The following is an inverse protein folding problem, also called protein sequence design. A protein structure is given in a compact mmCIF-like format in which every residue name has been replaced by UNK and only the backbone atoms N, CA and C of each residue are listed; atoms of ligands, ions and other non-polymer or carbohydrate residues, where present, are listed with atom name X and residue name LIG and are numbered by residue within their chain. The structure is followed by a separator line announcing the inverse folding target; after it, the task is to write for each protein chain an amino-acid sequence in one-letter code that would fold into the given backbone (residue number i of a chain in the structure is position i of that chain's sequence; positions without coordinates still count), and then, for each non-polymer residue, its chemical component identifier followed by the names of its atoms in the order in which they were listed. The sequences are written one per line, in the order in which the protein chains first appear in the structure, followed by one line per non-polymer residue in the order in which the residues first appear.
data_IF_069406361503
#
_entry.id   IF_069406361503
#
_cell.length_a   1.000
_cell.length_b   1.000
_cell.length_c   1.000
_cell.angle_alpha   90.00
_cell.angle_beta   90.00
_cell.angle_gamma   90.00
#
_symmetry.space_group_name_H-M   'P 1'
#
loop_
_entity.id
_entity.type
_entity.pdbx_description
1 polymer ?
#
# COMPACT_ATOMS: atom_id res chain seq x y z
N UNK A 1 -12.57 24.19 -14.87
CA UNK A 1 -12.57 23.11 -14.42
C UNK A 1 -13.67 22.30 -14.96
N UNK A 2 -13.30 21.07 -15.26
CA UNK A 2 -14.53 20.02 -15.77
C UNK A 2 -14.90 19.28 -14.52
N UNK A 3 -15.92 19.04 -14.45
CA UNK A 3 -16.50 18.30 -13.80
C UNK A 3 -16.74 16.84 -14.16
N UNK A 4 -16.23 15.62 -13.62
CA UNK A 4 -16.55 14.50 -13.95
C UNK A 4 -17.27 13.41 -12.75
N UNK A 5 -17.75 12.28 -13.04
CA UNK A 5 -18.50 11.46 -11.83
C UNK A 5 -18.20 10.24 -11.87
N UNK A 6 -17.85 9.16 -11.11
CA UNK A 6 -17.27 8.49 -11.05
C UNK A 6 -17.94 7.54 -10.46
N UNK A 7 -18.94 6.44 -11.74
CA UNK A 7 -19.81 6.16 -11.40
C UNK A 7 -19.96 4.83 -11.39
N UNK A 8 -18.61 3.60 -11.65
CA UNK A 8 -18.70 2.65 -10.89
C UNK A 8 -17.57 2.00 -10.24
N UNK A 9 -17.37 2.75 -8.68
CA UNK A 9 -17.10 2.75 -7.51
C UNK A 9 -16.96 1.65 -6.82
N UNK A 10 -16.26 0.22 -6.73
CA UNK A 10 -16.50 -0.70 -6.05
C UNK A 10 -16.22 -0.66 -4.66
N UNK A 11 -17.86 -1.44 -4.26
CA UNK A 11 -17.75 -1.38 -2.97
C UNK A 11 -17.23 -2.45 -2.06
N UNK A 12 -15.90 -1.92 -1.96
CA UNK A 12 -14.82 -2.97 -0.74
C UNK A 12 -15.61 -3.95 0.40
N UNK A 13 -15.51 -4.87 0.95
CA UNK A 13 -15.35 -5.16 2.25
C UNK A 13 -14.79 -4.30 3.27
N UNK A 14 -15.04 -4.60 4.39
CA UNK A 14 -15.18 -3.79 5.55
C UNK A 14 -13.16 -4.32 5.47
N UNK A 15 -12.65 -5.31 5.64
CA UNK A 15 -10.93 -5.38 5.48
C UNK A 15 -10.35 -4.66 4.49
N UNK A 16 -10.81 -4.84 3.49
CA UNK A 16 -9.96 -3.99 2.16
C UNK A 16 -9.96 -2.48 2.47
N UNK A 17 -11.41 -2.13 3.15
CA UNK A 17 -11.59 -0.64 3.13
C UNK A 17 -10.31 -0.38 4.50
N UNK A 18 -10.16 -0.99 5.40
CA UNK A 18 -9.61 -0.66 6.44
C UNK A 18 -8.11 -0.46 6.44
N UNK A 19 -7.81 -1.64 5.11
CA UNK A 19 -6.18 -1.78 4.62
C UNK A 19 -5.73 -0.42 3.92
N UNK A 20 -6.85 0.15 2.91
CA UNK A 20 -6.44 1.35 2.52
C UNK A 20 -5.98 2.32 3.51
N UNK A 21 -6.98 2.45 4.51
CA UNK A 21 -6.91 3.09 5.43
C UNK A 21 -6.05 3.39 5.95
N UNK A 22 -4.84 2.17 6.67
CA UNK A 22 -3.93 1.80 6.82
C UNK A 22 -2.47 1.81 5.98
N UNK A 23 -2.58 1.90 4.25
CA UNK A 23 -1.74 2.87 3.86
C UNK A 23 -1.82 3.81 3.45
N UNK A 24 -2.95 4.57 3.90
CA UNK A 24 -2.77 6.40 3.94
C UNK A 24 -2.29 6.54 5.38
N UNK A 25 -2.30 6.04 6.24
CA UNK A 25 -1.70 6.47 7.33
C UNK A 25 -0.43 5.87 7.83
N UNK A 26 0.01 5.08 6.95
CA UNK A 26 1.71 4.73 6.49
C UNK A 26 2.51 5.79 5.74
N UNK A 27 1.53 6.28 4.77
CA UNK A 27 1.63 7.01 3.60
C UNK A 27 2.27 8.37 4.61
N UNK A 28 1.28 9.06 5.82
CA UNK A 28 1.62 10.43 6.35
C UNK A 28 2.20 9.88 7.37
N UNK A 29 2.95 8.89 7.55
CA UNK A 29 4.28 8.59 8.57
C UNK A 29 5.23 8.82 7.79
N UNK A 30 5.42 8.33 6.52
CA UNK A 30 6.63 8.12 5.67
C UNK A 30 7.22 9.60 5.32
N UNK A 31 6.56 10.82 5.86
CA UNK A 31 7.07 11.94 6.39
C UNK A 31 6.45 13.35 5.92
N UNK A 32 6.16 14.28 6.22
CA UNK A 32 5.47 15.51 6.17
C UNK A 32 5.21 16.14 5.08
N UNK A 33 6.62 16.26 4.52
CA UNK A 33 7.00 16.83 2.98
C UNK A 33 6.90 15.64 1.65
N UNK A 34 6.53 14.40 2.22
CA UNK A 34 6.17 13.59 0.22
C UNK A 34 4.74 13.92 0.47
N UNK A 35 4.40 15.14 -0.74
CA UNK A 35 2.91 15.05 -1.13
C UNK A 35 2.34 14.41 -2.52
N UNK A 36 4.06 14.33 -3.36
CA UNK A 36 3.87 13.84 -4.98
C UNK A 36 4.32 12.37 -4.65
N UNK A 37 3.34 10.84 -4.76
CA UNK A 37 3.70 10.09 -4.42
C UNK A 37 2.80 9.27 -6.16
N UNK A 38 4.56 8.87 -6.50
CA UNK A 38 3.95 7.46 -7.52
C UNK A 38 3.64 6.41 -7.00
N UNK A 39 2.69 5.61 -7.89
CA UNK A 39 2.18 4.58 -7.45
C UNK A 39 2.31 3.55 -9.19
N UNK A 40 3.46 2.59 -9.24
CA UNK A 40 3.66 1.76 -10.39
C UNK A 40 3.91 0.22 -10.06
N UNK A 41 3.95 -0.57 -10.65
CA UNK A 41 4.11 -1.89 -10.67
C UNK A 41 5.05 -2.79 -11.51
N UNK A 42 5.45 -3.61 -11.19
CA UNK A 42 6.67 -4.77 -12.09
C UNK A 42 5.41 -5.27 -13.11
N UNK A 43 4.41 -5.47 -13.44
CA UNK A 43 3.92 -6.18 -15.16
C UNK A 43 2.24 -5.64 -14.64
N UNK A 44 1.73 -5.50 -15.72
CA UNK A 44 0.61 -5.34 -16.11
C UNK A 44 -0.44 -6.30 -15.32
N UNK A 45 -1.87 -5.20 -14.84
CA UNK A 45 -2.76 -5.81 -14.49
C UNK A 45 -2.71 -6.34 -12.50
N UNK A 46 -1.25 -5.84 -12.08
CA UNK A 46 -1.47 -6.22 -10.75
C UNK A 46 -2.21 -5.09 -9.43
N UNK A 47 -2.87 -4.49 -10.40
CA UNK A 47 -4.26 -3.70 -9.87
C UNK A 47 -3.61 -2.35 -9.16
N UNK A 48 -2.76 -1.95 -9.78
CA UNK A 48 -1.98 -0.39 -9.46
C UNK A 48 -2.99 0.70 -9.61
N UNK A 49 -3.88 0.84 -10.85
CA UNK A 49 -4.78 2.30 -11.31
C UNK A 49 -5.86 1.06 -9.98
N UNK A 50 -6.08 0.50 -9.35
CA UNK A 50 -7.36 0.26 -8.70
C UNK A 50 -6.87 1.00 -7.07
N UNK A 51 -5.40 0.50 -7.06
CA UNK A 51 -5.17 0.84 -5.37
C UNK A 51 -4.60 2.38 -5.55
N UNK A 52 -3.75 2.99 -6.97
CA UNK A 52 -4.07 4.32 -6.84
C UNK A 52 -5.34 5.00 -6.52
N UNK A 53 -5.99 4.72 -7.54
CA UNK A 53 -7.70 5.20 -7.13
C UNK A 53 -8.36 4.86 -5.72
N UNK A 54 -8.06 4.20 -4.72
CA UNK A 54 -8.54 3.63 -3.39
C UNK A 54 -7.85 4.34 -2.59
N UNK A 55 -6.57 4.49 -2.88
CA UNK A 55 -5.61 4.89 -2.18
C UNK A 55 -6.11 6.72 -1.74
N UNK A 56 -6.16 7.21 -3.19
CA UNK A 56 -6.42 8.70 -3.35
C UNK A 56 -7.87 9.00 -2.57
N UNK A 57 -9.11 8.02 -2.70
CA UNK A 57 -10.52 8.19 -2.39
C UNK A 57 -10.14 8.05 -0.46
N UNK A 58 -9.59 7.29 -0.11
CA UNK A 58 -8.91 6.98 1.32
C UNK A 58 -7.89 8.36 1.54
N UNK A 59 -7.44 9.00 1.40
CA UNK A 59 -6.81 9.99 1.92
C UNK A 59 -7.99 11.30 1.60
N UNK A 60 -8.80 11.15 0.45
CA UNK A 60 -9.90 12.51 0.45
C UNK A 60 -10.89 12.09 1.68
N UNK A 61 -11.38 10.80 1.69
CA UNK A 61 -12.55 10.39 3.21
C UNK A 61 -11.57 10.99 4.33
N UNK A 62 -10.12 11.09 4.61
CA UNK A 62 -9.32 12.12 5.47
C UNK A 62 -9.54 12.99 5.53
N UNK A 63 -10.47 14.08 4.79
CA UNK A 63 -10.18 15.38 4.96
C UNK A 63 -9.38 16.37 4.02
N UNK A 64 -8.81 15.30 3.28
CA UNK A 64 -7.34 15.55 2.74
C UNK A 64 -7.42 16.25 0.94
N UNK A 65 -7.29 17.32 0.67
CA UNK A 65 -7.56 17.71 -0.76
C UNK A 65 -6.37 16.47 -1.91
N UNK A 66 -6.75 15.39 -2.69
CA UNK A 66 -6.35 14.83 -3.18
C UNK A 66 -6.26 15.38 -4.80
N UNK A 67 -5.49 15.31 -5.34
CA UNK A 67 -5.14 14.92 -6.59
C UNK A 67 -4.86 13.28 -7.49
N UNK A 68 -5.40 12.81 -7.88
CA UNK A 68 -5.21 11.88 -9.08
C UNK A 68 -4.52 11.90 -10.25
N UNK A 69 -3.28 11.43 -10.48
CA UNK A 69 -3.42 12.05 -11.98
C UNK A 69 -2.66 10.39 -12.97
N UNK A 70 -3.47 10.32 -14.29
CA UNK A 70 -3.31 9.09 -14.68
C UNK A 70 -2.11 9.46 -15.41
N UNK A 71 -1.04 9.25 -15.20
CA UNK A 71 0.50 9.39 -16.00
C UNK A 71 0.47 8.34 -16.86
N UNK A 72 -0.32 6.87 -16.93
CA UNK A 72 -0.31 5.88 -18.00
C UNK A 72 -0.82 6.32 -19.35
N UNK A 73 0.25 7.01 -20.09
CA UNK A 73 -0.80 7.37 -21.26
C UNK A 73 -0.35 6.54 -22.42
N UNK A 74 -0.29 5.31 -22.11
CA UNK A 74 0.16 4.63 -22.99
C UNK A 74 -1.12 3.35 -22.79
N UNK A 75 -1.94 3.17 -21.72
CA UNK A 75 -2.45 2.07 -21.46
C UNK A 75 -3.42 2.64 -20.44
N UNK A 76 -3.78 3.85 -20.16
CA UNK A 76 -5.13 3.96 -18.90
C UNK A 76 -5.96 3.16 -19.18
N UNK A 77 -6.37 2.93 -18.26
CA UNK A 77 -7.86 2.32 -17.75
C UNK A 77 -8.38 3.20 -16.81
N UNK A 78 -8.17 4.09 -16.44
CA UNK A 78 -9.30 4.72 -15.30
C UNK A 78 -10.56 5.46 -15.88
N UNK A 79 -10.82 6.22 -16.93
CA UNK A 79 -12.12 6.76 -17.53
C UNK A 79 -12.75 5.48 -17.81
N UNK A 80 -12.38 4.06 -18.07
CA UNK A 80 -13.09 2.76 -18.26
C UNK A 80 -13.57 2.39 -17.20
N UNK A 81 -12.61 2.39 -16.10
CA UNK A 81 -12.68 0.95 -14.64
C UNK A 81 -13.91 2.23 -14.13
N UNK A 82 -13.75 3.25 -14.11
CA UNK A 82 -14.96 4.33 -12.95
C UNK A 82 -15.91 4.62 -14.08
N UNK A 83 -16.18 4.32 -15.00
CA UNK A 83 -17.17 4.49 -16.09
C UNK A 83 -17.55 5.76 -15.96
N UNK A 84 -16.53 6.98 -16.44
CA UNK A 84 -16.33 8.05 -16.03
C UNK A 84 -17.04 9.44 -17.21
N UNK A 85 -17.31 9.84 -17.00
CA UNK A 85 -18.08 11.21 -18.28
C UNK A 85 -17.40 11.13 -19.07
N UNK A 86 -17.11 12.00 -20.11
CA UNK A 86 -16.05 12.72 -21.23
C UNK A 86 -15.47 13.73 -20.53
N UNK A 87 -14.19 13.60 -20.36
CA UNK A 87 -12.84 15.15 -20.23
C UNK A 87 -12.65 15.09 -21.39
N UNK A 88 -12.40 16.63 -22.02
CA UNK A 88 -12.53 16.98 -23.31
C UNK A 88 -10.98 16.85 -22.96
N UNK A 89 -10.36 17.95 -22.32
CA UNK A 89 -8.57 17.54 -22.49
C UNK A 89 -8.29 16.24 -21.12
N UNK A 90 -6.72 16.49 -21.66
CA UNK A 90 -6.02 15.35 -20.48
C UNK A 90 -4.41 15.67 -20.38
N UNK A 91 -3.86 14.91 -19.80
CA UNK A 91 -2.24 15.08 -19.40
C UNK A 91 -1.83 15.33 -20.86
N UNK A 92 -1.91 13.87 -21.70
CA UNK A 92 -1.06 14.44 -23.04
C UNK A 92 -1.39 15.50 -23.51
N UNK A 93 -2.84 16.20 -23.94
CA UNK A 93 -2.67 17.36 -24.66
C UNK A 93 -1.72 18.61 -23.39
N UNK A 94 -1.92 18.52 -22.45
CA UNK A 94 -1.31 19.82 -21.69
C UNK A 94 0.10 19.49 -22.07
N UNK A 95 0.85 18.18 -21.65
CA UNK A 95 2.27 18.05 -21.75
C UNK A 95 2.45 18.53 -23.48
N UNK A 96 1.80 18.86 -24.51
CA UNK A 96 1.91 18.57 -25.94
C UNK A 96 1.72 20.52 -25.97
N UNK A 97 1.84 21.06 -25.53
CA UNK A 97 0.70 22.56 -25.27
C UNK A 97 -0.17 22.62 -25.39
N UNK A 98 -1.31 22.08 -26.09
CA UNK A 98 -2.57 21.91 -26.39
C UNK A 98 -3.68 22.40 -25.15
N UNK A 99 -3.58 22.08 -24.48
CA UNK A 99 -4.31 22.61 -23.26
C UNK A 99 -3.65 23.26 -21.97
N UNK A 100 -4.78 23.66 -21.25
CA UNK A 100 -3.97 24.53 -20.05
C UNK A 100 -4.17 23.58 -18.94
N UNK A 101 -3.69 24.10 -17.73
CA UNK A 101 -3.42 22.89 -16.34
C UNK A 101 -5.40 23.41 -16.09
N UNK A 102 -5.91 24.38 -15.94
CA UNK A 102 -7.08 24.51 -15.81
C UNK A 102 -8.05 23.86 -16.57
N UNK A 103 -7.84 23.36 -17.87
CA UNK A 103 -8.75 22.14 -18.59
C UNK A 103 -8.66 21.25 -18.63
N UNK A 104 -7.32 20.67 -18.02
CA UNK A 104 -7.23 18.87 -17.89
C UNK A 104 -7.72 18.67 -16.23
N UNK A 105 -8.11 19.83 -15.35
CA UNK A 105 -8.08 19.72 -13.66
C UNK A 105 -9.64 19.51 -13.96
N UNK A 106 -10.08 18.03 -13.29
CA UNK A 106 -11.74 17.53 -13.26
C UNK A 106 -11.60 17.75 -11.64
N UNK A 107 -12.74 18.43 -10.88
CA UNK A 107 -13.60 17.90 -9.82
C UNK A 107 -14.40 16.81 -10.25
N UNK A 108 -14.31 15.99 -9.12
CA UNK A 108 -15.09 14.50 -9.13
C UNK A 108 -16.65 14.88 -8.35
N UNK A 109 -17.39 13.62 -8.25
CA UNK A 109 -18.73 13.67 -7.55
C UNK A 109 -17.87 13.35 -5.61
N UNK A 110 -16.79 13.08 -5.61
CA UNK A 110 -16.01 13.01 -4.79
C UNK A 110 -15.55 14.24 -4.04
N UNK A 111 -16.38 14.56 -2.87
CA UNK A 111 -15.40 15.75 -1.99
C UNK A 111 -13.91 15.38 -1.84
N UNK A 112 -13.37 16.96 -1.69
CA UNK A 112 -11.70 16.79 -1.86
C UNK A 112 -10.89 16.09 -3.43
N UNK A 113 -11.67 15.14 -3.61
CA UNK A 113 -10.84 14.13 -4.49
C UNK A 113 -11.28 14.56 -5.62
N UNK A 114 -9.89 15.43 -6.90
CA UNK A 114 -9.71 15.56 -8.42
C UNK A 114 -9.01 14.73 -8.92
N UNK A 115 -8.79 14.81 -10.56
CA UNK A 115 -8.37 14.06 -11.14
C UNK A 115 -7.59 14.74 -12.90
N UNK A 116 -6.64 14.30 -13.20
CA UNK A 116 -6.16 14.31 -14.20
C UNK A 116 -6.15 13.53 -14.62
N UNK A 117 -6.83 13.28 -16.15
CA UNK A 117 -6.74 11.95 -16.98
C UNK A 117 -5.60 12.02 -17.88
N UNK A 118 -5.14 10.98 -18.21
CA UNK A 118 -4.08 10.94 -19.34
C UNK A 118 -4.37 11.36 -20.53
N UNK A 119 -5.38 11.11 -21.30
CA UNK A 119 -5.78 11.63 -22.85
C UNK A 119 -5.80 11.13 -23.37
N UNK A 120 -5.07 11.38 -25.03
CA UNK A 120 -5.44 10.53 -26.10
C UNK A 120 -4.03 9.98 -25.93
N UNK A 121 -3.25 8.79 -26.67
CA UNK A 121 -2.42 8.02 -26.50
C UNK A 121 -1.45 8.90 -27.36
N UNK A 122 -0.02 9.53 -27.22
CA UNK A 122 0.20 10.26 -27.65
C UNK A 122 1.38 9.30 -28.58
N UNK A 123 2.21 9.87 -29.65
CA UNK A 123 3.44 9.06 -30.29
C UNK A 123 4.59 8.96 -29.37
N UNK A 124 4.82 9.95 -28.52
CA UNK A 124 5.77 9.76 -27.20
C UNK A 124 5.94 9.60 -26.00
N UNK A 125 5.29 9.21 -25.57
CA UNK A 125 5.28 8.98 -23.94
C UNK A 125 5.80 9.43 -22.97
N UNK A 126 7.01 8.79 -23.39
CA UNK A 126 8.22 8.66 -22.46
C UNK A 126 8.91 10.24 -22.76
N UNK A 127 8.65 10.69 -23.65
CA UNK A 127 9.76 12.67 -23.72
C UNK A 127 8.70 13.14 -22.90
N UNK A 128 7.34 12.91 -23.46
CA UNK A 128 6.49 13.98 -22.72
C UNK A 128 6.21 13.84 -21.12
N UNK A 129 6.58 12.74 -20.71
CA UNK A 129 6.78 12.83 -19.35
C UNK A 129 7.72 13.18 -18.54
N UNK A 130 8.97 13.20 -19.24
CA UNK A 130 10.36 13.67 -19.15
C UNK A 130 10.39 15.05 -19.55
N UNK A 131 9.59 15.95 -19.83
CA UNK A 131 9.77 17.37 -19.81
C UNK A 131 9.50 17.86 -18.94
N UNK A 132 9.83 19.41 -18.75
CA UNK A 132 9.65 20.24 -17.88
C UNK A 132 8.13 20.63 -17.78
N UNK A 133 7.57 20.42 -18.65
CA UNK A 133 5.68 20.92 -18.49
C UNK A 133 5.29 20.00 -17.49
N UNK A 134 5.71 18.50 -17.35
CA UNK A 134 5.35 17.61 -16.42
C UNK A 134 5.80 18.19 -14.56
N UNK A 135 7.35 18.33 -14.85
CA UNK A 135 7.99 18.78 -13.52
C UNK A 135 6.86 19.76 -13.04
N UNK A 136 7.02 20.73 -14.17
CA UNK A 136 5.78 21.87 -13.39
C UNK A 136 4.69 21.40 -13.04
N UNK A 137 3.99 20.81 -14.09
CA UNK A 137 2.47 20.25 -13.50
C UNK A 137 2.56 19.64 -12.02
N UNK A 138 3.66 19.10 -11.75
CA UNK A 138 3.53 18.61 -10.19
C UNK A 138 4.19 19.30 -9.10
N UNK A 139 4.86 20.40 -9.47
CA UNK A 139 4.99 21.49 -8.69
C UNK A 139 3.62 22.21 -8.53
N UNK A 140 2.87 22.86 -9.68
CA UNK A 140 1.68 23.24 -9.20
C UNK A 140 0.47 22.51 -8.80
N UNK A 141 0.48 21.28 -8.61
CA UNK A 141 -0.50 20.44 -8.00
C UNK A 141 0.41 20.23 -6.61
N UNK A 142 1.62 19.89 -6.25
CA UNK A 142 2.05 20.02 -4.89
C UNK A 142 1.44 21.73 -3.79
N UNK A 143 1.63 22.43 -4.31
CA UNK A 143 1.16 23.72 -3.91
C UNK A 143 -0.38 23.46 -3.71
N UNK A 144 -1.32 22.94 -4.78
CA UNK A 144 -2.53 23.28 -4.46
C UNK A 144 -3.17 22.11 -3.43
N UNK A 145 -2.52 20.85 -3.74
CA UNK A 145 -3.27 19.93 -2.74
C UNK A 145 -2.45 19.57 -1.76
N UNK A 146 -3.04 18.38 -0.90
CA UNK A 146 -2.47 18.04 0.36
C UNK A 146 -1.58 16.82 -0.05
N UNK A 147 -2.10 15.87 -1.15
CA UNK A 147 -1.67 14.86 -1.83
C UNK A 147 -1.51 14.68 -3.16
N UNK A 148 -0.73 14.38 -4.08
CA UNK A 148 -0.68 14.18 -5.83
C UNK A 148 -0.30 12.34 -5.85
N UNK A 149 -1.51 12.11 -5.90
CA UNK A 149 -1.09 10.10 -6.59
C UNK A 149 -1.02 10.26 -7.92
N UNK A 150 -0.03 9.55 -8.42
CA UNK A 150 0.75 9.41 -10.02
C UNK A 150 0.31 8.29 -10.48
N UNK A 151 -0.57 7.74 -10.61
CA UNK A 151 -0.50 6.40 -11.70
C UNK A 151 0.29 5.95 -12.87
N UNK A 152 1.62 5.31 -12.66
CA UNK A 152 2.23 4.84 -13.14
C UNK A 152 2.38 3.94 -14.46
N UNK A 153 2.83 3.86 -15.73
CA UNK A 153 2.55 2.25 -16.37
C UNK A 153 3.69 1.31 -15.87
N UNK A 154 3.54 0.10 -15.41
CA UNK A 154 4.37 -1.30 -15.00
C UNK A 154 5.88 -0.77 -15.65
N UNK A 155 6.60 -0.65 -14.80
CA UNK A 155 7.79 -0.69 -14.85
C UNK A 155 8.89 -1.86 -15.71
N UNK A 156 8.26 -2.82 -15.55
CA UNK A 156 8.79 -4.17 -16.58
C UNK A 156 8.33 -4.39 -17.67
N UNK A 157 7.53 -3.34 -17.99
CA UNK A 157 7.31 -2.91 -19.91
C UNK A 157 7.60 -2.27 -19.98
N UNK A 158 7.73 -0.88 -19.75
CA UNK A 158 8.40 0.50 -20.57
C UNK A 158 8.88 1.30 -19.19
N UNK A 159 10.00 2.26 -19.52
CA UNK A 159 10.48 3.24 -18.74
C UNK A 159 9.49 4.70 -18.10
N UNK A 160 8.59 4.50 -19.01
CA UNK A 160 7.66 5.83 -18.59
C UNK A 160 7.57 5.64 -16.96
N UNK A 161 6.98 4.87 -16.60
CA UNK A 161 6.66 5.30 -15.22
C UNK A 161 8.08 5.39 -14.05
N UNK A 162 9.34 5.18 -14.38
CA UNK A 162 10.39 5.97 -14.01
C UNK A 162 10.64 7.16 -14.49
N UNK A 163 10.70 7.62 -15.44
CA UNK A 163 10.80 8.64 -16.22
C UNK A 163 9.73 9.61 -15.56
N UNK A 164 8.60 9.41 -14.80
CA UNK A 164 7.49 9.89 -14.34
C UNK A 164 7.81 10.16 -12.93
N UNK A 165 8.40 8.65 -12.10
CA UNK A 165 8.44 8.89 -11.11
C UNK A 165 9.97 9.67 -10.05
N UNK A 166 10.75 10.07 -11.14
CA UNK A 166 12.05 11.01 -10.96
C UNK A 166 11.48 12.78 -10.31
N UNK A 167 10.57 12.50 -10.49
CA UNK A 167 9.75 14.16 -10.47
C UNK A 167 8.69 14.05 -8.96
N UNK A 168 8.80 12.59 -8.40
CA UNK A 168 8.02 12.57 -7.13
C UNK A 168 9.07 12.56 -6.25
N UNK A 169 8.15 12.49 -4.99
CA UNK A 169 9.02 12.31 -3.68
C UNK A 169 9.11 10.92 -3.24
N UNK A 170 8.29 10.09 -4.22
CA UNK A 170 8.91 8.96 -3.69
C UNK A 170 7.86 7.24 -4.58
N UNK A 171 8.05 6.88 -4.65
CA UNK A 171 7.36 5.48 -5.46
C UNK A 171 6.69 4.44 -4.36
N UNK A 172 5.62 3.84 -4.62
CA UNK A 172 5.11 2.52 -3.93
C UNK A 172 4.91 1.78 -5.35
N UNK A 173 5.70 0.66 -4.91
CA UNK A 173 5.38 -0.68 -5.95
C UNK A 173 4.49 -1.55 -5.38
N UNK A 174 3.22 -1.74 -6.38
CA UNK A 174 2.38 -2.81 -6.41
C UNK A 174 2.58 -3.80 -6.60
N UNK A 175 2.55 -5.41 -6.27
CA UNK A 175 3.04 -6.31 -6.49
C UNK A 175 1.95 -7.34 -6.31
N UNK A 176 1.27 -8.17 -6.92
CA UNK A 176 0.81 -8.87 -7.02
C UNK A 176 1.43 -10.35 -6.27
N UNK A 177 0.14 -10.45 -5.26
CA UNK A 177 0.36 -11.53 -4.75
C UNK A 177 0.93 -13.53 -5.47
N UNK A 178 1.92 -13.72 -5.37
CA UNK A 178 2.38 -15.15 -6.06
C UNK A 178 2.37 -15.06 -7.35
N UNK A 179 2.25 -13.69 -8.17
CA UNK A 179 2.32 -13.49 -9.30
C UNK A 179 4.07 -13.05 -10.14
N UNK A 180 4.34 -13.14 -9.17
CA UNK A 180 6.01 -12.48 -9.98
C UNK A 180 6.91 -12.86 -9.14
N UNK A 181 8.67 -13.33 -9.52
CA UNK A 181 9.23 -13.62 -9.13
C UNK A 181 9.99 -12.23 -8.09
N UNK A 182 10.68 -12.86 -6.99
CA UNK A 182 11.48 -11.72 -6.41
C UNK A 182 12.62 -10.93 -7.32
N UNK A 183 13.38 -11.73 -7.88
CA UNK A 183 14.14 -11.43 -8.60
C UNK A 183 13.82 -10.50 -9.72
N UNK A 184 12.91 -10.88 -10.44
CA UNK A 184 11.69 -9.66 -11.03
C UNK A 184 11.71 -8.77 -10.52
N UNK A 185 11.05 -8.49 -9.56
CA UNK A 185 11.15 -7.41 -7.96
C UNK A 185 12.07 -6.23 -8.12
N UNK A 186 12.86 -7.15 -7.61
CA UNK A 186 14.03 -6.74 -7.42
C UNK A 186 14.98 -5.97 -8.62
N UNK A 187 15.05 -6.42 -10.19
CA UNK A 187 15.26 -5.87 -11.31
C UNK A 187 14.10 -4.35 -11.54
N UNK A 188 12.72 -4.39 -11.23
CA UNK A 188 12.36 -3.01 -11.50
C UNK A 188 12.47 -1.94 -9.93
N UNK A 189 13.21 -2.47 -8.93
CA UNK A 189 14.42 -1.36 -7.67
C UNK A 189 14.81 -0.89 -8.32
N UNK A 190 15.40 -1.39 -8.74
CA UNK A 190 17.18 -1.24 -9.49
C UNK A 190 16.81 -0.30 -10.73
N UNK A 191 15.90 -0.06 -11.79
CA UNK A 191 15.12 0.76 -12.50
C UNK A 191 14.64 2.29 -11.57
N UNK A 192 14.22 2.24 -11.06
CA UNK A 192 13.89 3.52 -9.85
C UNK A 192 15.00 3.84 -9.21
N UNK A 193 16.18 2.98 -8.57
CA UNK A 193 17.05 3.69 -7.79
C UNK A 193 18.06 4.39 -9.08
N UNK A 194 18.01 3.81 -10.27
CA UNK A 194 18.55 4.52 -11.33
C UNK A 194 18.29 5.65 -11.74
N UNK A 195 16.94 5.88 -11.37
CA UNK A 195 16.39 7.85 -11.18
C UNK A 195 16.13 8.40 -10.51
N UNK A 196 16.71 7.95 -9.47
CA UNK A 196 17.15 8.80 -8.23
C UNK A 196 15.91 8.39 -7.33
N UNK A 197 14.51 8.13 -7.63
CA UNK A 197 13.50 7.50 -6.90
C UNK A 197 13.40 6.98 -5.71
N UNK A 198 13.08 7.81 -4.50
CA UNK A 198 13.10 7.34 -3.25
C UNK A 198 11.95 6.08 -3.29
N UNK A 199 12.08 4.70 -2.68
CA UNK A 199 11.33 4.01 -2.41
C UNK A 199 10.34 4.26 -1.09
N UNK A 200 9.54 4.16 -1.35
CA UNK A 200 8.40 4.24 0.21
C UNK A 200 8.25 2.89 0.50
N UNK A 201 8.24 2.18 -0.39
CA UNK A 201 7.69 0.41 -0.10
C UNK A 201 7.28 -0.07 -0.89
N UNK A 202 6.12 -1.35 -0.63
CA UNK A 202 5.55 -2.19 -1.40
C UNK A 202 4.04 -2.78 -1.48
N UNK A 203 3.09 -2.64 -1.90
CA UNK A 203 2.21 -2.88 -1.50
C UNK A 203 1.95 -4.28 -2.46
N UNK A 204 1.59 -5.63 -1.48
CA UNK A 204 1.43 -6.83 -2.22
C UNK A 204 -0.16 -7.02 -1.74
N UNK A 205 -0.63 -7.17 -3.31
CA UNK A 205 -2.42 -6.74 -3.70
C UNK A 205 -2.52 -8.41 -4.08
N UNK A 206 -4.26 -8.48 -4.14
CA UNK A 206 -4.83 -9.71 -4.53
C UNK A 206 -4.44 -10.91 -3.37
N UNK A 207 -3.94 -10.65 -1.91
CA UNK A 207 -3.85 -11.66 -1.35
C UNK A 207 -4.76 -12.73 -0.85
N UNK A 208 -4.57 -13.93 -1.31
CA UNK A 208 -5.44 -14.49 -0.87
C UNK A 208 -5.50 -14.91 0.78
N UNK A 209 -6.35 -14.52 1.73
CA UNK A 209 -6.40 -14.66 2.83
C UNK A 209 -7.20 -15.60 3.25
N UNK A 210 -8.14 -16.29 2.42
CA UNK A 210 -8.92 -17.93 3.09
C UNK A 210 -7.92 -19.11 2.74
N UNK A 211 -6.63 -19.62 2.58
CA UNK A 211 -6.02 -20.24 2.80
C UNK A 211 -5.20 -20.53 4.12
N UNK A 212 -4.39 -21.85 4.54
CA UNK A 212 -4.00 -21.89 5.56
C UNK A 212 -2.41 -21.20 5.64
N UNK A 213 -1.76 -20.50 4.67
CA UNK A 213 -0.96 -20.02 4.88
C UNK A 213 -0.50 -19.24 5.57
N UNK A 214 0.94 -19.12 5.97
CA UNK A 214 1.13 -17.92 6.80
C UNK A 214 0.24 -16.71 7.20
N UNK A 215 0.13 -15.71 5.81
CA UNK A 215 -1.41 -14.56 5.90
C UNK A 215 -2.10 -14.91 6.33
N UNK A 216 -2.92 -16.32 5.90
CA UNK A 216 -4.34 -16.43 6.50
C UNK A 216 -4.37 -16.63 8.21
N UNK A 217 -3.37 -17.37 8.45
CA UNK A 217 -3.60 -17.91 10.15
C UNK A 217 -3.26 -16.65 11.07
N UNK A 218 -2.02 -15.58 10.48
CA UNK A 218 -1.47 -14.42 10.98
C UNK A 218 -2.97 -13.24 11.13
N UNK A 219 -3.40 -12.67 9.72
CA UNK A 219 -4.58 -11.81 9.75
C UNK A 219 -6.18 -13.07 10.29
N UNK A 220 -5.81 -13.93 10.28
CA UNK A 220 -7.15 -14.48 10.55
C UNK A 220 -6.94 -14.65 12.33
N UNK A 221 -6.11 -14.26 12.88
CA UNK A 221 -5.91 -14.41 14.48
C UNK A 221 -5.20 -13.31 14.84
N UNK A 222 -4.87 -12.28 14.21
CA UNK A 222 -5.29 -10.55 14.78
C UNK A 222 -6.44 -10.09 14.38
N UNK A 223 -6.79 -10.33 12.95
CA UNK A 223 -8.58 -9.22 13.15
C UNK A 223 -9.52 -10.33 13.75
N UNK A 224 -9.79 -11.52 13.48
CA UNK A 224 -10.47 -12.43 14.06
C UNK A 224 -10.82 -11.93 15.70
N UNK A 225 -10.01 -11.85 16.47
CA UNK A 225 -9.30 -11.66 17.83
C UNK A 225 -9.88 -9.94 18.20
N UNK A 226 -9.35 -9.38 17.21
CA UNK A 226 -9.42 -7.90 17.50
C UNK A 226 -11.12 -7.21 17.67
N UNK A 227 -11.40 -7.45 16.24
CA UNK A 227 -12.90 -6.67 15.48
C UNK A 227 -14.05 -7.60 16.18
N UNK A 228 -13.80 -8.49 16.42
CA UNK A 228 -14.39 -9.76 16.18
C UNK A 228 -15.55 -9.54 18.43
N UNK A 229 -14.76 -8.82 18.66
CA UNK A 229 -15.58 -8.59 19.68
C UNK A 229 -16.21 -6.93 19.80
N UNK A 230 -15.69 -6.05 18.77
CA UNK A 230 -16.69 -4.44 18.56
C UNK A 230 -17.85 -4.16 17.76
N UNK A 231 -17.45 -5.46 16.46
CA UNK A 231 -18.68 -5.22 15.63
C UNK A 231 -19.78 -6.45 15.53
N UNK A 232 -19.58 -7.70 16.58
CA UNK A 232 -19.94 -8.93 16.70
C UNK A 232 -21.58 -9.15 17.31
N UNK A 233 -22.32 -7.81 16.83
CA UNK A 233 -23.62 -7.66 17.49
C UNK A 233 -24.32 -6.55 16.40
N UNK A 234 -23.90 -6.55 15.34
CA UNK A 234 -24.65 -5.93 14.28
C UNK A 234 -24.84 -7.45 12.67
N UNK A 235 -26.67 -7.66 13.19
CA UNK A 235 -27.40 -8.18 11.97
C UNK A 235 -27.59 -7.98 10.49
N UNK A 236 -26.51 -7.73 9.83
CA UNK A 236 -26.54 -7.82 8.46
C UNK A 236 -25.32 -7.78 7.77
N UNK A 237 -24.85 -8.82 7.30
CA UNK A 237 -23.68 -8.98 6.36
C UNK A 237 -23.40 -10.69 6.58
N UNK A 238 -24.22 -11.69 6.33
CA UNK A 238 -23.71 -13.21 6.14
C UNK A 238 -22.92 -13.16 5.00
N UNK A 239 -22.07 -14.68 5.18
CA UNK A 239 -22.79 -15.65 5.38
C UNK A 239 -21.15 -17.15 5.03
N UNK A 240 -20.86 -17.26 6.48
CA UNK A 240 -20.52 -19.23 6.08
C UNK A 240 -19.90 -19.94 5.28
N UNK A 241 -18.54 -20.95 5.97
CA UNK A 241 -18.94 -21.65 6.54
C UNK A 241 -17.69 -22.39 6.77
N UNK A 242 -16.84 -23.34 7.91
CA UNK A 242 -17.45 -24.75 8.62
C UNK A 242 -16.78 -24.87 9.74
N UNK A 243 -17.96 -25.10 10.32
CA UNK A 243 -18.32 -26.09 11.56
C UNK A 243 -16.70 -27.03 12.30
N UNK A 244 -16.93 -26.55 13.53
CA UNK A 244 -17.69 -27.17 14.34
C UNK A 244 -17.95 -27.48 15.59
N UNK A 245 -19.51 -27.67 16.15
CA UNK A 245 -20.24 -27.23 17.63
C UNK A 245 -19.81 -29.00 18.35
N UNK A 246 -19.04 -28.58 19.41
CA UNK A 246 -19.14 -29.13 20.49
C UNK A 246 -18.59 -28.88 22.05
N UNK A 247 -19.47 -27.93 22.16
CA UNK A 247 -19.22 -27.20 24.23
C UNK A 247 -19.43 -28.96 24.16
N UNK A 248 -19.10 -28.87 25.76
CA UNK A 248 -18.35 -28.51 26.80
C UNK A 248 -17.81 -29.65 27.35
N UNK A 249 -16.69 -29.48 28.04
CA UNK A 249 -15.80 -29.96 29.13
C UNK A 249 -15.08 -28.91 30.14
N UNK A 250 -15.91 -28.73 31.37
CA UNK A 250 -15.76 -27.49 31.81
C UNK A 250 -14.10 -27.63 33.00
N UNK A 251 -13.85 -26.44 32.87
CA UNK A 251 -12.33 -26.00 33.26
C UNK A 251 -12.14 -26.87 34.26
N UNK A 252 -10.56 -27.25 34.66
CA UNK A 252 -9.78 -27.32 35.52
C UNK A 252 -9.11 -25.60 35.79
N UNK A 253 -9.36 -24.99 36.35
CA UNK A 253 -8.45 -23.84 36.39
C UNK A 253 -7.95 -23.83 37.62
N UNK A 254 -7.47 -25.20 38.29
CA UNK A 254 -6.45 -25.22 39.35
C UNK A 254 -4.69 -25.31 38.36
N UNK A 255 -4.68 -25.85 37.58
CA UNK A 255 -3.09 -26.36 37.45
C UNK A 255 -2.53 -25.40 36.42
N UNK A 256 -2.62 -24.00 35.70
CA UNK A 256 -2.60 -23.26 34.89
C UNK A 256 -1.87 -22.50 35.84
N UNK A 257 -2.14 -21.67 37.17
CA UNK A 257 -1.32 -20.92 38.16
C UNK A 257 0.28 -21.46 38.74
N UNK A 258 0.15 -22.73 38.69
CA UNK A 258 1.32 -23.31 39.40
C UNK A 258 2.35 -23.07 38.32
N UNK A 259 2.09 -23.83 36.66
CA UNK A 259 2.68 -23.74 35.81
C UNK A 259 3.41 -22.34 35.30
N UNK A 260 2.37 -21.63 35.90
CA UNK A 260 3.41 -19.84 35.50
C UNK A 260 3.99 -19.73 36.50
N UNK A 261 3.75 -19.87 37.92
CA UNK A 261 4.23 -19.38 38.64
C UNK A 261 5.79 -20.63 39.05
N UNK A 262 6.28 -21.19 38.62
CA UNK A 262 7.45 -22.25 38.24
C UNK A 262 7.90 -21.15 36.94
N UNK A 263 7.41 -21.13 36.02
CA UNK A 263 8.50 -20.51 34.71
C UNK A 263 9.16 -19.27 35.13
N UNK A 264 7.94 -18.45 35.60
CA UNK A 264 7.97 -16.78 36.56
C UNK A 264 9.65 -17.08 37.56
N UNK A 265 9.98 -17.86 38.32
CA UNK A 265 10.72 -18.45 39.20
C UNK A 265 11.98 -18.94 38.34
N UNK A 266 12.07 -19.85 37.13
CA UNK A 266 13.16 -20.36 36.48
C UNK A 266 13.69 -19.50 35.82
N UNK A 267 12.47 -18.06 35.00
CA UNK A 267 12.70 -16.98 34.40
C UNK A 267 14.06 -16.02 35.54
N UNK A 268 13.26 -15.63 36.25
CA UNK A 268 13.73 -14.83 37.67
C UNK A 268 15.18 -15.49 37.85
N UNK A 269 15.69 -16.69 38.19
CA UNK A 269 16.60 -17.21 38.76
C UNK A 269 17.51 -17.57 37.32
N UNK A 270 17.09 -17.37 36.10
CA UNK A 270 18.33 -17.29 35.34
C UNK A 270 18.91 -15.95 35.39
N UNK A 271 17.70 -15.07 35.08
CA UNK A 271 18.29 -13.82 35.30
C UNK A 271 19.24 -13.18 36.14
N UNK A 272 19.37 -13.86 37.57
CA UNK A 272 19.93 -13.20 38.87
C UNK A 272 21.28 -13.92 38.51
N UNK A 273 21.60 -15.18 38.12
CA UNK A 273 22.57 -16.37 37.91
C UNK A 273 23.21 -15.48 36.47
N UNK A 274 22.57 -14.85 35.50
CA UNK A 274 23.40 -13.93 34.53
C UNK A 274 23.86 -12.38 35.07
N UNK A 275 23.36 -11.96 36.10
CA UNK A 275 24.16 -10.81 36.96
C UNK A 275 25.18 -11.29 37.79
N UNK A 276 24.90 -12.10 38.45
CA UNK A 276 26.06 -13.10 38.81
C UNK A 276 27.65 -12.99 38.22
N UNK A 277 27.72 -13.33 37.31
CA UNK A 277 28.67 -13.48 35.94
C UNK A 277 29.19 -12.74 35.24
N UNK A 278 28.93 -11.62 35.89
CA UNK A 278 29.99 -10.34 35.92
C UNK A 278 29.88 -9.57 34.52
N UNK A 279 28.57 -9.67 33.79
CA UNK A 279 28.54 -8.81 32.26
C UNK A 279 27.61 -7.42 32.91
N UNK A 280 28.67 -6.84 33.49
CA UNK A 280 27.93 -5.10 33.58
C UNK A 280 27.29 -4.57 32.10
N UNK A 281 25.62 -4.73 31.94
CA UNK A 281 24.80 -4.26 31.02
C UNK A 281 24.88 -2.61 31.00
N UNK A 282 25.15 -2.00 30.38
CA UNK A 282 24.88 -0.38 30.74
C UNK A 282 23.81 0.00 30.55
N UNK A 283 23.07 0.93 31.23
CA UNK A 283 21.78 1.41 31.22
C UNK A 283 21.16 1.90 29.32
N UNK A 284 22.10 1.48 28.69
CA UNK A 284 21.58 2.01 27.36
C UNK A 284 21.17 1.08 26.56
N UNK A 285 21.65 -0.07 26.97
CA UNK A 285 21.21 -1.36 26.33
C UNK A 285 19.68 -1.89 26.76
N UNK A 286 19.32 -1.43 27.88
CA UNK A 286 17.93 -1.89 28.72
C UNK A 286 16.94 -0.96 27.51
N UNK A 287 17.00 0.56 27.52
CA UNK A 287 16.17 0.96 26.53
C UNK A 287 15.84 0.95 24.98
N UNK A 288 17.04 0.13 24.39
CA UNK A 288 17.17 0.01 22.83
C UNK A 288 16.44 -1.80 22.68
N UNK A 289 16.82 -2.55 23.74
CA UNK A 289 15.55 -3.75 23.65
C UNK A 289 13.98 -3.25 24.35
N UNK A 290 13.75 -2.14 24.98
CA UNK A 290 12.59 -1.53 25.18
C UNK A 290 11.84 -0.82 23.81
N UNK A 291 12.98 -0.26 23.25
CA UNK A 291 12.29 0.10 21.20
C UNK A 291 12.11 -1.13 20.63
N UNK A 292 12.59 -1.96 20.58
CA UNK A 292 12.27 -3.26 19.95
C UNK A 292 11.15 -3.77 20.01
N UNK A 293 10.64 -3.55 20.82
CA UNK A 293 9.28 -4.34 22.06
C UNK A 293 7.91 -3.41 21.30
N UNK A 294 8.18 -2.49 21.18
CA UNK A 294 7.01 -1.09 20.25
C UNK A 294 7.03 -1.18 18.79
N UNK A 295 8.07 -1.92 18.22
CA UNK A 295 7.95 -1.51 16.89
C UNK A 295 6.99 -2.88 16.25
N UNK A 296 6.82 -4.09 16.77
CA UNK A 296 5.70 -5.25 16.03
C UNK A 296 4.31 -4.63 15.99
N UNK A 297 4.23 -4.15 15.12
CA UNK A 297 2.49 -3.96 14.53
C UNK A 297 2.27 -4.44 12.99
N UNK A 298 2.17 -5.40 12.54
CA UNK A 298 1.85 -6.54 11.67
C UNK A 298 0.86 -6.48 10.78
N UNK A 299 0.87 -5.81 9.54
CA UNK A 299 -0.71 -5.52 8.92
C UNK A 299 -0.47 -5.86 7.22
N UNK A 300 -1.01 -6.67 6.33
CA UNK A 300 -1.45 -6.80 5.00
C UNK A 300 -1.64 -5.49 4.08
N UNK A 301 -0.92 -4.40 4.58
CA UNK A 301 -1.52 -3.55 3.81
C UNK A 301 0.39 -2.84 4.40
N UNK A 302 1.04 -3.15 4.59
CA UNK A 302 2.42 -2.52 5.20
C UNK A 302 3.53 -2.68 3.67
N UNK A 303 4.23 -1.44 4.15
CA UNK A 303 5.40 -1.21 3.08
C UNK A 303 6.29 -1.85 3.30
N UNK A 304 6.61 -3.13 3.14
CA UNK A 304 7.65 -3.86 3.32
C UNK A 304 8.81 -3.45 2.83
N UNK A 305 10.05 -3.06 3.27
CA UNK A 305 11.53 -2.40 2.69
C UNK A 305 11.63 -4.21 1.83
N UNK A 306 12.36 -3.76 0.92
CA UNK A 306 12.61 -4.86 -0.36
C UNK A 306 13.72 -6.02 0.59
N UNK A 307 14.24 -5.56 1.24
CA UNK A 307 15.62 -6.12 1.77
C UNK A 307 15.16 -6.80 3.04
N UNK A 308 13.60 -7.19 3.63
CA UNK A 308 13.08 -7.63 4.56
C UNK A 308 12.68 -9.13 3.98
N UNK A 309 12.89 -9.16 2.60
CA UNK A 309 12.02 -9.78 1.85
C UNK A 309 13.08 -11.87 2.07
N UNK A 310 14.25 -11.50 2.28
CA UNK A 310 15.15 -12.58 2.30
C UNK A 310 15.06 -13.87 3.19
N UNK A 311 14.03 -13.41 3.98
CA UNK A 311 13.55 -15.24 4.11
C UNK A 311 12.23 -15.87 3.38
N UNK A 312 12.47 -16.68 3.32
CA UNK A 312 11.20 -17.71 2.77
C UNK A 312 10.67 -17.41 1.35
N UNK A 313 11.30 -17.58 0.25
CA UNK A 313 10.71 -18.27 -1.43
C UNK A 313 11.03 -19.35 -1.37
N UNK A 314 10.49 -20.47 -1.00
CA UNK A 314 10.94 -21.87 -1.54
C UNK A 314 10.76 -21.95 -2.88
N UNK A 315 11.66 -22.08 -3.62
CA UNK A 315 11.99 -22.07 -4.82
C UNK A 315 11.69 -23.33 -5.67
N UNK A 316 10.92 -23.50 -5.78
CA UNK A 316 10.21 -24.78 -6.44
C UNK A 316 10.69 -24.51 -7.93
N UNK A 317 11.69 -25.34 -8.26
CA UNK A 317 12.43 -25.55 -9.50
C UNK A 317 11.25 -26.49 -10.37
N UNK A 318 10.96 -26.52 -11.14
CA UNK A 318 10.11 -27.50 -12.31
C UNK A 318 10.64 -27.71 -13.20
N UNK A 319 11.64 -28.79 -13.47
CA UNK A 319 12.40 -29.26 -14.65
C UNK A 319 11.73 -29.84 -15.90
N UNK A 320 11.87 -28.93 -16.99
CA UNK A 320 11.74 -29.73 -18.19
C UNK A 320 9.76 -29.62 -18.59
#
# INVERSE_FOLDING_TARGET
MQTVNFNAIEKLDFRTKESYKTLRTNLEFSGRDRKVISVTSCTPNEGKTSVSFQLALSIAEGGKRVALVDADLRKSVLKGRYKTNASKYGLSHYLSGQASISDISCNTNIENFYVIFSGPVPPNPSELLGNDAFRLLLEYLRNEYDYVIVDTPPLGSVIDGAVAARYCDGTVIVVESGAISYKFAQKVKEQLEKVDCRILGVILNKVNMSGKGYYGAYYGKYYGKYYGKYYGNTEEGGLHSVVVQKGLKSAKTGQKQEERDSFQRDYEEKIVNKMEDGLAMTTETADDYRRLADEESIIALDMVQLDELEDEIEVVETEK
#
